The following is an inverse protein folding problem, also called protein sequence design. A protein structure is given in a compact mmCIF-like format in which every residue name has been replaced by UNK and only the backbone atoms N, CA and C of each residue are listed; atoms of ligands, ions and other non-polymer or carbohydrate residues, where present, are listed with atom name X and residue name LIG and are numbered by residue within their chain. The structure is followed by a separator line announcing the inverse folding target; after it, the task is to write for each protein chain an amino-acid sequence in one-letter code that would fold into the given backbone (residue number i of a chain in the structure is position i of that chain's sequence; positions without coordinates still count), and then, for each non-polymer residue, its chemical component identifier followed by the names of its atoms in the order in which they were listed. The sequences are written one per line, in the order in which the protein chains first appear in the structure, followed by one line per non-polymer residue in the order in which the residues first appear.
data_IF_806631943164
#
_entry.id   IF_806631943164
#
_cell.length_a   1.000
_cell.length_b   1.000
_cell.length_c   1.000
_cell.angle_alpha   90.00
_cell.angle_beta   90.00
_cell.angle_gamma   90.00
#
_symmetry.space_group_name_H-M   'P 1'
#
loop_
_entity.id
_entity.type
_entity.pdbx_description
1 polymer ?
#
# COMPACT_ATOMS: atom_id res chain seq x y z
N UNK A 1 -2.33 27.89 11.31
CA UNK A 1 -2.93 26.58 10.48
C UNK A 1 -2.12 26.81 9.22
N UNK A 2 -0.95 25.70 9.32
CA UNK A 2 -0.67 24.98 7.94
C UNK A 2 -0.48 24.15 7.45
N UNK A 3 -0.84 24.19 6.06
CA UNK A 3 -0.83 22.77 5.29
C UNK A 3 0.40 22.21 4.70
N UNK A 4 0.37 21.14 5.30
CA UNK A 4 1.13 20.19 4.59
C UNK A 4 1.06 19.16 3.45
N UNK A 5 1.44 19.53 2.24
CA UNK A 5 1.22 18.47 1.87
C UNK A 5 2.14 16.89 1.70
N UNK A 6 2.05 15.41 1.80
CA UNK A 6 2.93 14.41 1.85
C UNK A 6 2.75 13.66 0.66
N UNK A 7 3.63 13.36 0.05
CA UNK A 7 3.89 12.39 -1.07
C UNK A 7 4.91 11.28 -0.71
N UNK A 8 4.39 9.67 -1.11
CA UNK A 8 5.38 9.22 -0.85
C UNK A 8 5.94 8.32 -2.51
N UNK A 9 7.29 7.79 -2.42
CA UNK A 9 7.00 6.72 -3.41
C UNK A 9 8.17 5.79 -2.34
N UNK A 10 7.81 4.45 -3.45
CA UNK A 10 8.06 3.40 -2.84
C UNK A 10 9.89 3.00 -3.22
N UNK A 11 10.56 1.77 -2.46
CA UNK A 11 11.78 1.12 -3.48
C UNK A 11 11.71 1.09 -4.66
N UNK A 12 10.30 0.75 -5.43
CA UNK A 12 10.55 0.12 -6.81
C UNK A 12 10.53 1.37 -7.41
N UNK A 13 9.46 2.08 -6.84
CA UNK A 13 9.66 3.76 -7.90
C UNK A 13 11.02 4.54 -7.59
N UNK A 14 11.16 4.61 -6.65
CA UNK A 14 12.64 5.15 -6.63
C UNK A 14 13.59 4.72 -7.46
N UNK A 15 13.98 3.41 -7.60
CA UNK A 15 14.85 2.67 -8.89
C UNK A 15 14.03 3.00 -10.27
N UNK A 16 13.27 3.74 -10.87
CA UNK A 16 12.43 4.15 -11.60
C UNK A 16 13.24 5.31 -12.05
N UNK A 17 13.75 5.58 -13.51
CA UNK A 17 14.11 6.83 -13.96
C UNK A 17 13.25 8.34 -13.26
N UNK A 18 13.71 9.25 -13.45
CA UNK A 18 12.96 10.23 -12.84
C UNK A 18 12.09 10.73 -13.94
N UNK A 19 11.86 10.76 -15.37
CA UNK A 19 10.67 10.87 -15.92
C UNK A 19 9.08 10.43 -15.45
N UNK A 20 9.67 8.79 -15.31
CA UNK A 20 8.99 7.72 -14.71
C UNK A 20 8.00 8.05 -13.24
N UNK A 21 8.92 8.71 -12.25
CA UNK A 21 9.04 9.13 -11.08
C UNK A 21 8.53 10.30 -10.86
N UNK A 22 8.62 10.96 -11.87
CA UNK A 22 7.96 12.84 -11.83
C UNK A 22 6.31 12.20 -12.72
N UNK A 23 6.23 10.95 -13.50
CA UNK A 23 4.73 10.99 -14.08
C UNK A 23 4.02 10.13 -12.50
N UNK A 24 4.51 9.97 -11.72
CA UNK A 24 3.74 9.36 -10.72
C UNK A 24 3.31 10.62 -9.68
N UNK A 25 4.23 10.92 -9.26
CA UNK A 25 4.53 12.25 -7.84
C UNK A 25 3.21 13.46 -8.92
N UNK A 26 3.72 13.79 -9.62
CA UNK A 26 3.11 15.15 -10.28
C UNK A 26 1.10 14.91 -10.64
N UNK A 27 0.79 13.98 -10.68
CA UNK A 27 -0.44 13.62 -11.06
C UNK A 27 -1.12 13.72 -9.13
N UNK A 28 -0.42 13.02 -8.16
CA UNK A 28 -0.85 13.41 -6.99
C UNK A 28 -0.90 14.40 -6.38
N UNK A 29 0.51 15.18 -6.03
CA UNK A 29 -0.11 16.96 -5.96
C UNK A 29 -0.59 17.48 -6.67
N UNK A 30 -0.89 17.16 -7.75
CA UNK A 30 -1.96 18.21 -8.70
C UNK A 30 -3.59 17.90 -8.14
N UNK A 31 -3.22 16.41 -7.37
CA UNK A 31 -5.04 16.02 -7.13
C UNK A 31 -4.62 17.06 -5.59
N UNK A 32 -3.78 16.92 -4.90
CA UNK A 32 -3.71 18.14 -3.78
C UNK A 32 -3.99 19.30 -3.72
N UNK A 33 -3.43 19.99 -4.93
CA UNK A 33 -3.23 21.51 -5.30
C UNK A 33 -4.99 21.47 -5.56
N UNK A 34 -5.33 20.76 -6.07
CA UNK A 34 -6.98 21.21 -6.70
C UNK A 34 -7.73 21.22 -5.74
N UNK A 35 -7.46 20.03 -4.74
CA UNK A 35 -8.26 19.82 -3.45
C UNK A 35 -8.22 21.28 -2.33
N UNK A 36 -6.97 21.44 -2.58
CA UNK A 36 -6.54 22.86 -1.92
C UNK A 36 -7.68 23.97 -2.04
N UNK A 37 -7.28 24.37 -3.54
CA UNK A 37 -8.30 24.90 -4.27
C UNK A 37 -9.82 25.28 -3.99
N UNK A 38 -10.31 23.63 -4.24
CA UNK A 38 -11.87 23.75 -3.91
C UNK A 38 -12.28 23.74 -2.42
N UNK A 39 -11.31 23.92 -1.71
CA UNK A 39 -11.51 24.27 0.16
C UNK A 39 -10.90 25.83 0.43
N UNK A 40 -10.29 26.68 -0.95
CA UNK A 40 -9.76 28.12 -0.61
C UNK A 40 -8.92 27.91 0.71
N UNK A 41 -7.76 26.46 0.40
CA UNK A 41 -6.54 26.77 1.23
C UNK A 41 -4.79 27.02 0.27
N UNK A 42 -4.19 27.84 0.55
CA UNK A 42 -2.69 27.52 0.18
C UNK A 42 -2.16 26.63 1.00
N UNK A 43 -1.42 25.23 -0.04
CA UNK A 43 -0.58 24.77 0.41
C UNK A 43 0.76 25.18 0.66
N UNK A 44 0.98 24.96 1.92
CA UNK A 44 2.13 25.94 2.72
C UNK A 44 3.95 24.96 2.14
N UNK A 45 3.58 23.49 2.49
CA UNK A 45 4.91 22.83 2.43
C UNK A 45 4.23 21.28 1.42
N UNK A 46 4.99 21.13 0.23
CA UNK A 46 4.99 19.80 -0.52
C UNK A 46 6.24 19.07 0.32
N UNK A 47 6.07 17.44 0.63
CA UNK A 47 6.88 17.06 1.62
C UNK A 47 6.64 15.17 0.44
N UNK A 48 7.98 14.95 -0.33
CA UNK A 48 8.06 13.72 -0.79
C UNK A 48 8.75 12.81 0.13
N UNK A 49 8.50 11.50 0.57
CA UNK A 49 9.16 10.79 1.51
C UNK A 49 9.84 10.00 0.29
N UNK A 50 11.06 9.45 0.53
CA UNK A 50 12.00 8.91 -0.84
C UNK A 50 12.85 7.60 0.34
N UNK A 51 12.80 6.48 -0.51
CA UNK A 51 13.55 5.24 0.01
C UNK A 51 12.72 4.86 1.22
N UNK A 52 11.85 4.62 1.29
CA UNK A 52 10.93 4.34 2.04
C UNK A 52 10.29 3.01 2.02
N UNK A 53 10.17 1.90 2.72
CA UNK A 53 9.86 0.10 2.90
C UNK A 53 8.76 0.64 2.43
N UNK A 54 7.85 -0.12 1.92
CA UNK A 54 6.38 -0.16 1.75
C UNK A 54 5.27 -0.74 3.20
N UNK A 55 6.57 -1.15 3.93
CA UNK A 55 5.90 -1.68 5.30
C UNK A 55 6.16 -0.86 6.48
N UNK A 56 7.19 0.31 6.33
CA UNK A 56 7.27 1.19 7.10
C UNK A 56 6.32 2.30 7.17
N UNK A 57 6.02 2.17 8.64
CA UNK A 57 5.00 2.92 9.48
C UNK A 57 5.68 4.14 9.28
N UNK A 58 3.82 5.23 9.27
CA UNK A 58 4.41 6.59 9.09
C UNK A 58 5.70 7.51 10.32
N UNK A 59 5.50 6.85 11.60
CA UNK A 59 5.83 7.44 12.65
C UNK A 59 7.22 7.49 12.80
N UNK A 60 7.92 6.11 11.86
CA UNK A 60 9.50 5.65 11.38
C UNK A 60 9.73 5.95 10.60
N UNK A 61 9.32 6.85 9.74
CA UNK A 61 9.87 7.22 8.65
C UNK A 61 10.55 8.60 8.60
N UNK A 62 11.93 9.00 7.87
CA UNK A 62 12.97 9.97 8.02
C UNK A 62 11.45 11.41 7.83
N UNK A 63 10.70 11.59 7.17
CA UNK A 63 9.84 12.93 6.81
C UNK A 63 8.57 12.78 7.83
N UNK A 64 8.40 11.47 8.19
CA UNK A 64 6.86 11.37 8.96
C UNK A 64 7.66 11.88 10.36
N UNK A 65 8.27 11.99 11.09
CA UNK A 65 9.26 11.81 12.45
C UNK A 65 9.38 13.68 12.02
N UNK A 66 9.98 13.98 11.29
CA UNK A 66 10.34 15.70 11.01
C UNK A 66 8.71 16.51 11.34
N UNK A 67 7.49 15.96 10.21
CA UNK A 67 5.99 16.32 10.43
C UNK A 67 5.98 16.35 11.38
N UNK A 68 5.42 15.07 12.35
CA UNK A 68 5.21 15.24 13.61
C UNK A 68 6.13 15.88 14.73
N UNK A 69 7.05 16.17 14.26
CA UNK A 69 7.82 17.28 15.15
C UNK A 69 7.73 18.78 15.06
N UNK A 70 7.03 19.29 13.68
CA UNK A 70 7.30 20.45 13.26
C UNK A 70 5.09 20.88 13.32
N UNK A 71 4.53 19.99 13.34
CA UNK A 71 2.81 20.24 13.17
C UNK A 71 2.64 20.62 14.46
N UNK A 72 1.71 21.83 14.58
CA UNK A 72 1.07 21.89 15.69
C UNK A 72 -0.64 21.59 15.76
N UNK A 73 -1.25 21.83 16.58
CA UNK A 73 -2.44 21.80 16.81
C UNK A 73 -3.45 22.75 15.79
N UNK A 74 -4.50 22.51 15.10
CA UNK A 74 -4.83 23.22 14.28
C UNK A 74 -3.86 22.93 12.47
N UNK A 75 -2.54 22.39 12.68
CA UNK A 75 -2.53 22.10 11.10
C UNK A 75 -3.09 20.65 10.80
N UNK A 76 -2.72 21.20 9.21
CA UNK A 76 -3.21 19.87 8.38
C UNK A 76 -2.57 19.30 7.59
N UNK A 77 -2.98 17.87 7.69
CA UNK A 77 -1.78 17.07 6.36
C UNK A 77 -2.73 16.78 5.50
N UNK A 78 -2.30 16.35 3.97
CA UNK A 78 -2.68 16.12 3.07
C UNK A 78 -1.85 15.41 2.08
N UNK A 79 -2.39 13.91 1.85
CA UNK A 79 -2.08 12.80 1.33
C UNK A 79 -3.29 12.36 -0.09
N UNK A 80 -2.82 12.31 -1.38
CA UNK A 80 -3.15 11.99 -2.36
C UNK A 80 -4.84 10.49 -1.90
N UNK A 81 -3.83 9.46 -1.53
CA UNK A 81 -4.53 8.32 -1.15
C UNK A 81 -3.96 8.24 0.26
N UNK A 82 -4.78 6.75 0.66
CA UNK A 82 -4.51 6.33 1.92
C UNK A 82 -3.10 5.57 1.95
N UNK A 83 -3.01 5.03 1.27
CA UNK A 83 -1.33 4.07 1.13
C UNK A 83 -0.20 4.96 0.55
N UNK A 84 -0.20 6.30 0.30
CA UNK A 84 0.93 7.14 0.75
C UNK A 84 1.47 7.52 2.27
N UNK A 85 -0.01 7.43 3.34
CA UNK A 85 0.12 7.53 4.58
C UNK A 85 0.46 6.01 5.42
N UNK A 86 -0.47 5.46 5.13
CA UNK A 86 -0.26 4.34 5.68
C UNK A 86 -0.01 3.13 5.25
N UNK A 87 0.70 1.84 6.02
CA UNK A 87 1.67 0.90 5.52
C UNK A 87 0.46 -0.82 5.90
N UNK A 88 -0.60 -0.08 6.70
CA UNK A 88 -1.45 -1.32 7.07
C UNK A 88 -2.44 -0.99 7.44
N UNK A 89 -4.05 -1.33 7.65
CA UNK A 89 -5.08 -0.98 8.23
C UNK A 89 -5.28 -0.55 9.83
N UNK A 90 -4.23 -1.08 10.34
CA UNK A 90 -4.21 -0.79 11.62
C UNK A 90 -3.48 0.33 11.86
N UNK A 91 -2.65 0.83 11.08
CA UNK A 91 -1.84 2.04 10.89
C UNK A 91 -2.40 3.14 10.75
N UNK A 92 -3.99 2.98 9.92
CA UNK A 92 -4.49 4.18 9.77
C UNK A 92 -5.47 3.87 10.77
N UNK A 93 -5.73 3.37 11.96
CA UNK A 93 -6.30 3.61 13.42
C UNK A 93 -5.72 4.28 14.31
N UNK A 94 -4.04 3.76 14.26
CA UNK A 94 -3.25 4.62 14.84
C UNK A 94 -2.62 5.84 14.77
N UNK A 95 -2.70 6.45 13.12
CA UNK A 95 -2.70 7.70 12.69
C UNK A 95 -3.86 8.61 12.83
N UNK A 96 -4.89 8.10 12.48
CA UNK A 96 -6.48 9.07 13.10
C UNK A 96 -6.15 9.23 14.72
N UNK A 97 -6.74 8.34 15.19
CA UNK A 97 -6.18 8.57 16.96
C UNK A 97 -4.98 9.48 16.82
N UNK A 98 -3.52 8.93 16.52
CA UNK A 98 -2.33 10.22 16.86
C UNK A 98 -3.26 11.57 16.56
N UNK A 99 -3.36 11.76 15.49
CA UNK A 99 -3.89 13.45 14.78
C UNK A 99 -4.72 14.00 15.85
N UNK A 100 -5.83 12.87 15.78
CA UNK A 100 -6.86 13.44 16.61
C UNK A 100 -6.44 14.06 18.25
N UNK A 101 -5.54 13.09 18.51
CA UNK A 101 -5.86 14.07 19.98
C UNK A 101 -4.26 15.12 20.02
N UNK A 102 -3.29 15.04 19.08
CA UNK A 102 -3.15 16.21 18.29
C UNK A 102 -3.55 17.41 18.25
N UNK A 103 -4.77 17.45 17.70
CA UNK A 103 -5.41 18.40 17.05
C UNK A 103 -4.91 18.66 15.85
N UNK A 104 -4.77 18.14 14.63
CA UNK A 104 -4.04 17.99 13.35
C UNK A 104 -5.14 17.27 12.46
N UNK A 105 -5.53 17.97 11.67
CA UNK A 105 -6.57 17.14 10.76
C UNK A 105 -5.59 16.35 9.21
N UNK A 106 -6.51 15.19 9.14
CA UNK A 106 -5.69 14.52 8.15
C UNK A 106 -6.72 14.26 7.25
N UNK A 107 -6.55 14.89 6.29
CA UNK A 107 -7.41 14.83 5.04
C UNK A 107 -6.34 13.57 3.48
N UNK A 108 -7.41 12.98 3.17
CA UNK A 108 -6.91 12.02 1.81
C UNK A 108 -8.09 12.25 1.23
N UNK A 109 -7.13 12.74 0.13
CA UNK A 109 -8.31 13.29 -1.38
C UNK A 109 -9.22 11.98 -1.45
N UNK A 110 -8.68 10.97 -1.82
CA UNK A 110 -9.37 10.14 -2.51
C UNK A 110 -10.86 9.57 -1.77
N UNK A 111 -10.38 9.68 -0.14
CA UNK A 111 -11.64 9.37 0.49
C UNK A 111 -12.67 10.91 0.77
N UNK A 112 -12.10 12.23 0.05
CA UNK A 112 -13.22 13.51 -0.06
C UNK A 112 -13.09 14.52 0.87
N UNK A 113 -11.83 13.56 2.13
CA UNK A 113 -11.60 14.64 3.30
C UNK A 113 -11.33 14.44 4.30
N UNK A 114 -11.82 15.02 5.53
CA UNK A 114 -10.83 14.75 6.82
C UNK A 114 -10.92 13.20 7.33
N UNK A 115 -10.41 12.55 7.85
CA UNK A 115 -10.70 11.15 8.11
C UNK A 115 -10.49 11.56 9.39
N UNK A 116 -10.07 12.59 10.29
CA UNK A 116 -10.14 12.86 11.86
C UNK A 116 -11.04 13.36 12.68
N UNK A 117 -11.91 14.13 11.29
CA UNK A 117 -13.31 14.34 12.24
C UNK A 117 -14.03 13.39 12.95
N UNK A 118 -13.83 13.34 13.98
CA UNK A 118 -15.44 12.80 15.34
C UNK A 118 -16.71 12.54 14.67
N UNK A 119 -17.16 13.60 14.09
CA UNK A 119 -18.60 13.76 13.29
C UNK A 119 -18.38 12.68 12.30
N UNK A 120 -17.66 12.63 11.58
CA UNK A 120 -17.09 11.77 10.37
C UNK A 120 -16.91 10.43 10.65
N UNK A 121 -17.12 9.75 11.83
CA UNK A 121 -16.93 8.17 12.45
C UNK A 121 -16.97 7.42 10.92
N UNK A 122 -18.15 7.40 9.83
CA UNK A 122 -18.23 6.81 8.60
C UNK A 122 -17.13 6.66 7.44
N UNK A 123 -16.14 8.37 7.94
CA UNK A 123 -14.99 8.14 6.67
C UNK A 123 -14.15 7.16 7.45
N UNK A 124 -13.62 7.01 8.76
CA UNK A 124 -12.59 6.20 9.20
C UNK A 124 -12.98 4.91 9.00
N UNK A 125 -14.06 4.30 9.07
CA UNK A 125 -14.32 2.84 9.10
C UNK A 125 -14.35 2.39 7.49
N UNK A 126 -14.63 3.43 6.72
CA UNK A 126 -14.39 3.38 5.38
C UNK A 126 -13.46 3.42 5.16
N UNK A 127 -12.64 4.13 5.49
CA UNK A 127 -10.59 4.16 5.04
C UNK A 127 -9.75 3.01 5.60
N UNK A 128 -10.87 2.33 6.70
CA UNK A 128 -10.19 1.15 6.93
C UNK A 128 -10.48 0.07 6.41
N UNK A 129 -11.79 0.19 5.81
CA UNK A 129 -12.46 -1.42 5.12
C UNK A 129 -11.78 -1.45 3.37
N UNK A 130 -11.71 -0.15 3.09
CA UNK A 130 -10.60 0.08 1.99
C UNK A 130 -9.35 -0.24 1.90
N UNK A 131 -9.13 0.08 3.14
CA UNK A 131 -7.44 -0.66 3.40
C UNK A 131 -7.06 -1.81 3.87
N UNK A 132 -8.46 -2.49 4.43
CA UNK A 132 -8.08 -4.06 3.88
C UNK A 132 -8.44 -4.78 3.06
N UNK A 133 -9.00 -4.22 1.91
CA UNK A 133 -9.57 -4.69 0.58
C UNK A 133 -8.29 -4.82 -0.01
N UNK A 134 -7.44 -3.21 -0.39
CA UNK A 134 -6.15 -3.42 -0.78
C UNK A 134 -5.20 -4.33 -0.47
N UNK A 135 -5.52 -4.34 1.02
CA UNK A 135 -4.14 -5.33 1.68
C UNK A 135 -4.64 -6.91 1.18
N UNK A 136 -5.84 -7.35 1.09
CA UNK A 136 -6.13 -8.43 0.72
C UNK A 136 -5.64 -8.40 -0.91
N UNK A 137 -6.20 -7.71 -1.65
CA UNK A 137 -5.73 -7.98 -3.16
C UNK A 137 -4.32 -7.64 -3.25
N UNK A 138 -3.65 -7.21 -2.67
CA UNK A 138 -2.12 -7.13 -2.68
C UNK A 138 -1.74 -8.39 -2.77
N UNK A 139 -2.06 -9.32 -1.25
CA UNK A 139 -1.43 -10.66 -0.77
C UNK A 139 -2.09 -11.35 -1.82
N UNK A 140 -3.15 -10.60 -2.47
CA UNK A 140 -4.04 -12.42 -3.68
C UNK A 140 -2.77 -12.29 -4.59
N UNK A 141 -2.65 -11.17 -5.48
CA UNK A 141 -1.60 -10.97 -6.41
C UNK A 141 -0.28 -11.19 -6.14
N UNK A 142 0.61 -11.36 -5.12
CA UNK A 142 2.03 -11.78 -4.34
C UNK A 142 1.29 -12.82 -4.82
N UNK A 143 0.76 -13.82 -4.12
CA UNK A 143 0.55 -15.34 -3.97
C UNK A 143 0.46 -15.72 -5.65
N UNK A 144 -0.64 -14.97 -6.19
CA UNK A 144 -1.00 -15.37 -7.81
C UNK A 144 0.75 -15.45 -8.35
N UNK A 145 1.39 -14.14 -8.18
CA UNK A 145 2.22 -13.74 -8.87
C UNK A 145 4.13 -15.20 -8.09
N UNK A 146 3.84 -15.89 -7.46
CA UNK A 146 4.35 -16.68 -6.69
C UNK A 146 4.04 -17.82 -7.32
N UNK A 147 2.79 -18.48 -7.36
CA UNK A 147 2.38 -19.04 -7.81
C UNK A 147 2.78 -19.66 -9.47
N UNK A 148 2.57 -18.83 -10.21
CA UNK A 148 3.27 -18.60 -11.45
C UNK A 148 4.32 -18.64 -11.73
N UNK A 149 5.55 -18.27 -11.31
CA UNK A 149 6.48 -18.44 -11.13
C UNK A 149 7.12 -19.67 -10.67
N UNK A 150 6.51 -20.74 -9.88
CA UNK A 150 6.99 -22.02 -9.31
C UNK A 150 6.00 -22.83 -10.87
N UNK A 151 5.33 -22.82 -11.58
CA UNK A 151 4.52 -23.20 -12.80
C UNK A 151 5.39 -22.89 -13.66
N UNK A 152 5.97 -21.63 -13.43
CA UNK A 152 7.10 -21.85 -14.98
C UNK A 152 8.61 -22.76 -14.47
N UNK A 153 8.94 -22.74 -13.30
CA UNK A 153 9.60 -23.58 -12.81
C UNK A 153 9.49 -25.45 -12.52
N UNK A 154 8.26 -25.75 -13.32
CA UNK A 154 7.70 -27.35 -13.41
C UNK A 154 7.51 -27.18 -11.54
N UNK A 155 7.89 -26.69 -10.76
CA UNK A 155 7.16 -26.90 -9.44
C UNK A 155 5.67 -27.23 -9.11
N UNK A 156 5.73 -29.01 -8.33
CA UNK A 156 4.22 -28.75 -8.28
C UNK A 156 3.78 -27.75 -6.96
N UNK A 157 2.04 -27.14 -7.35
CA UNK A 157 1.87 -25.99 -6.58
C UNK A 157 0.83 -26.65 -5.34
N UNK A 158 1.04 -27.88 -5.16
CA UNK A 158 -0.17 -28.81 -3.82
C UNK A 158 -1.27 -28.98 -4.89
N UNK A 159 -2.67 -29.51 -3.87
CA UNK A 159 -2.93 -30.29 -4.04
C UNK A 159 -3.12 -31.91 -3.85
N UNK A 160 -4.22 -33.04 -4.80
CA UNK A 160 -3.31 -34.43 -4.82
C UNK A 160 -2.71 -34.18 -5.80
N UNK A 161 -1.61 -35.39 -6.00
CA UNK A 161 -0.64 -35.30 -6.88
C UNK A 161 -1.59 -35.87 -8.56
N UNK A 162 -1.01 -35.56 -9.41
CA UNK A 162 -1.66 -36.66 -10.81
C UNK A 162 -1.35 -37.92 -10.26
N UNK A 163 -2.12 -38.92 -10.78
CA UNK A 163 -1.54 -39.92 -10.84
C UNK A 163 -1.05 -39.87 -12.36
N UNK A 164 -0.13 -40.89 -12.08
CA UNK A 164 1.14 -40.83 -13.09
C UNK A 164 2.64 -40.66 -12.62
N UNK A 165 2.59 -39.53 -11.76
CA UNK A 165 3.76 -38.75 -11.14
C UNK A 165 3.67 -38.79 -9.46
N UNK A 166 4.72 -38.12 -9.20
CA UNK A 166 5.45 -38.44 -8.08
C UNK A 166 5.78 -37.10 -7.46
N UNK A 167 6.11 -36.76 -6.41
CA UNK A 167 6.96 -34.93 -5.79
C UNK A 167 8.11 -35.69 -5.56
N UNK A 168 8.99 -35.14 -6.37
CA UNK A 168 10.75 -35.11 -5.92
C UNK A 168 11.34 -34.35 -4.40
N UNK A 169 11.98 -34.52 -4.06
CA UNK A 169 12.18 -33.75 -2.86
C UNK A 169 12.63 -31.98 -2.98
N UNK A 170 13.23 -31.77 -4.36
CA UNK A 170 12.78 -30.26 -4.85
C UNK A 170 11.95 -29.87 -5.04
N UNK A 171 10.42 -30.44 -4.89
CA UNK A 171 8.73 -30.01 -5.06
C UNK A 171 9.30 -30.05 -6.73
N UNK A 172 9.53 -30.70 -7.48
CA UNK A 172 8.78 -30.97 -8.82
C UNK A 172 8.35 -32.44 -9.17
N UNK A 173 7.30 -32.20 -10.21
CA UNK A 173 7.01 -33.38 -10.63
C UNK A 173 7.31 -34.12 -11.31
N UNK A 174 7.76 -35.72 -11.10
CA UNK A 174 8.82 -36.58 -11.87
C UNK A 174 7.37 -37.85 -12.03
N UNK A 175 7.98 -38.84 -13.33
CA UNK A 175 7.33 -39.49 -13.52
C UNK A 175 7.12 -40.72 -12.32
N UNK A 176 6.27 -41.45 -12.10
CA UNK A 176 6.22 -42.63 -11.55
C UNK A 176 6.09 -43.84 -12.23
N UNK A 177 6.90 -44.73 -12.01
CA UNK A 177 7.10 -45.34 -13.21
C UNK A 177 6.34 -46.63 -13.10
N UNK A 178 5.89 -46.86 -12.03
CA UNK A 178 4.42 -48.13 -11.97
C UNK A 178 3.34 -47.66 -12.03
N UNK A 179 2.51 -46.38 -11.96
CA UNK A 179 1.71 -45.94 -12.43
C UNK A 179 1.82 -45.31 -14.39
N UNK A 180 2.78 -44.68 -14.55
CA UNK A 180 2.76 -44.54 -15.84
C UNK A 180 2.46 -46.02 -16.97
N UNK A 181 3.18 -47.20 -16.19
CA UNK A 181 2.58 -48.44 -17.01
C UNK A 181 1.33 -48.88 -17.25
N UNK A 182 0.45 -48.30 -15.76
CA UNK A 182 -0.85 -48.82 -15.84
C UNK A 182 -1.91 -47.11 -16.80
N UNK A 183 -1.49 -46.04 -16.80
CA UNK A 183 -1.98 -45.29 -17.87
C UNK A 183 -1.52 -45.53 -19.40
N UNK A 184 -0.64 -46.16 -19.57
CA UNK A 184 0.17 -46.92 -20.60
C UNK A 184 -1.26 -47.96 -21.37
N UNK A 185 -1.45 -48.73 -20.35
CA UNK A 185 -2.55 -50.47 -20.38
C UNK A 185 -4.25 -49.48 -21.03
N UNK A 186 -4.15 -47.84 -20.26
CA UNK A 186 -5.32 -47.10 -20.77
C UNK A 186 -5.81 -47.29 -22.45
#
# INVERSE_FOLDING_TARGET
MTIYAYCRTSELEDSMDQDRLNGILEPELLSIQTYCLQKGWYMTQSITETNCRWNQEFVDREHGKLLLEAMNPGDVLLCSRLERIASSSQEVQVLVNLFSQRQIALHVVELGGDITDPELTVSVSRAVAIFAALEKRKSAERIKGVKQRQKQQGRYLGGSRPFGYMIHDNGRLIENPMEQKVLKRI
#
